data_IF_911629622197
#
_entry.id   IF_911629622197
#
_cell.length_a   1.000
_cell.length_b   1.000
_cell.length_c   1.000
_cell.angle_alpha   90.00
_cell.angle_beta   90.00
_cell.angle_gamma   90.00
#
_symmetry.space_group_name_H-M   'P 1'
#
loop_
_entity.id
_entity.type
_entity.pdbx_description
1 polymer ?
#
# COMPACT_ATOMS: atom_id res chain seq x y z
N UNK A 1 -15.49 -14.89 8.23
CA UNK A 1 -14.85 -14.26 9.10
C UNK A 1 -13.85 -13.18 8.66
N UNK A 2 -14.23 -11.97 9.42
CA UNK A 2 -13.25 -10.49 8.65
C UNK A 2 -12.00 -10.62 8.74
N UNK A 3 -11.25 -10.63 7.59
CA UNK A 3 -10.10 -10.84 7.67
C UNK A 3 -9.16 -9.32 8.46
N UNK A 4 -9.08 -9.94 9.79
CA UNK A 4 -7.95 -8.72 10.74
C UNK A 4 -6.27 -9.02 10.33
N UNK A 5 -6.15 -7.66 10.45
CA UNK A 5 -4.42 -7.57 10.10
C UNK A 5 -3.80 -7.56 11.11
N UNK A 6 -3.64 -8.76 11.73
CA UNK A 6 -2.63 -8.82 13.11
C UNK A 6 -1.74 -9.58 12.92
N UNK A 7 -1.78 -10.37 12.28
CA UNK A 7 -0.57 -11.47 11.47
C UNK A 7 -0.10 -11.35 10.21
N UNK A 8 1.56 -11.79 10.33
CA UNK A 8 1.78 -11.39 8.66
C UNK A 8 1.20 -12.91 7.84
N UNK A 9 1.01 -13.70 8.27
CA UNK A 9 0.18 -15.08 7.76
C UNK A 9 -1.27 -14.02 7.15
N UNK A 10 -1.95 -13.86 8.44
CA UNK A 10 -3.20 -12.97 7.72
C UNK A 10 -3.07 -12.07 7.01
N UNK A 11 -1.84 -10.81 6.69
CA UNK A 11 -1.78 -10.19 5.64
C UNK A 11 -1.27 -10.85 4.38
N UNK A 12 -0.27 -11.88 4.88
CA UNK A 12 0.07 -12.69 3.36
C UNK A 12 -1.05 -13.43 2.59
N UNK A 13 -2.01 -14.40 3.49
CA UNK A 13 -3.05 -14.75 2.99
C UNK A 13 -4.11 -14.09 2.31
N UNK A 14 -3.64 -12.74 2.57
CA UNK A 14 -4.94 -11.38 2.33
C UNK A 14 -4.25 -10.63 0.96
N UNK A 15 -2.95 -10.72 0.66
CA UNK A 15 -2.12 -10.73 -0.38
C UNK A 15 -2.50 -11.29 -1.78
N UNK A 16 -2.10 -12.35 -1.15
CA UNK A 16 -2.87 -14.00 -2.11
C UNK A 16 -4.52 -14.35 -2.58
N UNK A 17 -5.05 -13.58 -1.95
CA UNK A 17 -6.82 -14.27 -2.06
C UNK A 17 -6.96 -14.04 -4.12
N UNK A 18 -7.38 -14.40 -4.52
CA UNK A 18 -7.96 -13.86 -5.62
C UNK A 18 -9.96 -13.16 -5.53
N UNK A 19 -9.41 -12.05 -6.29
CA UNK A 19 -10.43 -11.72 -6.08
C UNK A 19 -10.87 -10.96 -7.40
N UNK A 20 -12.29 -10.80 -7.28
CA UNK A 20 -12.70 -10.03 -9.69
C UNK A 20 -12.05 -8.67 -9.33
N UNK A 21 -12.69 -8.10 -8.21
CA UNK A 21 -12.56 -6.55 -7.70
C UNK A 21 -11.71 -6.12 -7.54
N UNK A 22 -10.32 -6.64 -6.88
CA UNK A 22 -9.33 -6.14 -6.41
C UNK A 22 -8.30 -6.91 -6.35
N UNK A 23 -7.15 -6.44 -7.60
CA UNK A 23 -6.33 -7.25 -8.69
C UNK A 23 -4.88 -7.69 -6.95
N UNK A 24 -4.59 -9.01 -7.09
CA UNK A 24 -3.35 -9.22 -6.31
C UNK A 24 -1.89 -7.90 -6.09
N UNK A 25 -1.96 -7.46 -7.33
CA UNK A 25 -0.86 -6.75 -7.43
C UNK A 25 -1.35 -5.34 -7.13
N UNK A 26 -2.72 -4.84 -6.77
CA UNK A 26 -2.84 -3.54 -6.28
C UNK A 26 -2.84 -3.63 -4.72
N UNK A 27 -2.77 -4.94 -4.24
CA UNK A 27 -2.74 -5.11 -3.03
C UNK A 27 -1.26 -5.31 -2.13
N UNK A 28 -0.61 -5.94 -3.12
CA UNK A 28 1.02 -5.97 -2.97
C UNK A 28 1.71 -4.61 -2.58
N UNK A 29 1.00 -3.64 -3.90
CA UNK A 29 1.76 -2.38 -4.25
C UNK A 29 2.04 -2.00 -2.76
N UNK A 30 -0.14 -1.91 -1.99
CA UNK A 30 -0.62 -1.09 -0.83
C UNK A 30 0.23 -1.36 0.61
N UNK A 31 0.51 -3.04 0.16
CA UNK A 31 1.21 -3.36 1.71
C UNK A 31 2.69 -3.00 1.89
N UNK A 32 3.02 -2.60 0.48
CA UNK A 32 4.41 -2.75 0.36
C UNK A 32 5.01 -1.15 0.78
N UNK A 33 3.95 0.01 0.34
CA UNK A 33 3.98 1.24 0.51
C UNK A 33 3.53 1.47 2.12
N UNK A 34 2.96 0.80 2.45
CA UNK A 34 2.41 0.84 4.04
C UNK A 34 3.52 0.38 5.06
N UNK A 35 4.12 -0.95 4.67
CA UNK A 35 5.77 -1.39 5.58
C UNK A 35 6.75 -0.42 5.23
N UNK A 36 6.73 0.09 4.33
CA UNK A 36 7.90 0.95 4.24
C UNK A 36 7.69 2.53 4.19
N UNK A 37 6.57 2.77 4.68
CA UNK A 37 6.39 3.61 5.42
C UNK A 37 6.41 3.93 6.64
N UNK A 38 6.00 2.73 7.43
CA UNK A 38 5.93 2.21 9.13
C UNK A 38 7.29 2.37 9.33
N UNK A 39 8.49 1.76 8.76
CA UNK A 39 9.51 1.40 8.53
C UNK A 39 10.31 3.02 8.37
N UNK A 40 9.85 3.75 7.56
CA UNK A 40 10.69 5.08 7.63
C UNK A 40 10.01 5.83 8.84
N UNK A 41 8.95 5.93 8.95
CA UNK A 41 8.48 6.45 10.63
C UNK A 41 8.92 6.00 11.90
N UNK A 42 9.45 4.64 11.98
CA UNK A 42 10.10 4.61 12.87
C UNK A 42 11.66 4.78 13.04
N UNK A 43 12.40 4.81 11.79
CA UNK A 43 13.52 5.16 11.58
C UNK A 43 13.77 6.66 12.09
N UNK A 44 12.66 7.48 11.44
CA UNK A 44 13.08 8.87 11.60
C UNK A 44 12.30 9.32 13.22
N UNK A 45 11.75 8.53 13.81
CA UNK A 45 11.44 8.16 15.64
C UNK A 45 12.88 8.18 16.09
N UNK A 46 13.68 7.46 15.62
CA UNK A 46 14.99 6.77 16.35
C UNK A 46 16.18 7.89 16.33
N UNK A 47 15.99 8.40 15.02
CA UNK A 47 17.53 9.25 14.33
C UNK A 47 17.10 10.32 14.80
N UNK A 48 16.07 11.41 14.48
CA UNK A 48 15.56 12.72 14.57
C UNK A 48 14.48 13.20 15.12
N UNK A 49 14.16 12.37 16.29
CA UNK A 49 13.10 12.53 17.12
C UNK A 49 12.08 13.53 16.66
N UNK A 50 11.90 12.91 15.14
CA UNK A 50 10.22 13.79 14.79
C UNK A 50 9.49 12.53 14.62
N UNK A 51 8.63 13.09 14.93
CA UNK A 51 7.06 12.40 14.69
C UNK A 51 6.34 13.04 13.25
N UNK A 52 6.03 12.22 12.24
CA UNK A 52 4.86 12.35 11.28
C UNK A 52 3.55 12.92 11.55
N UNK A 53 2.79 13.29 11.47
CA UNK A 53 1.46 13.49 11.51
C UNK A 53 0.81 12.09 10.73
N UNK A 54 0.03 11.71 10.98
CA UNK A 54 -0.29 10.72 10.46
C UNK A 54 -1.60 11.42 9.02
N UNK A 55 -1.96 12.34 8.88
CA UNK A 55 -2.76 12.96 7.70
C UNK A 55 -1.53 13.11 6.50
N UNK A 56 -0.07 13.23 7.05
CA UNK A 56 1.16 13.45 6.44
C UNK A 56 1.52 11.78 5.64
N UNK A 57 1.68 11.31 6.53
CA UNK A 57 1.47 9.69 6.42
C UNK A 57 0.53 9.39 5.52
N UNK A 58 -0.29 9.20 5.37
CA UNK A 58 -1.91 8.65 4.61
C UNK A 58 -1.13 9.31 3.22
N UNK A 59 -1.22 10.63 2.83
CA UNK A 59 -0.45 11.48 1.99
C UNK A 59 0.42 11.22 1.18
N UNK A 60 1.46 10.51 1.87
CA UNK A 60 2.56 9.66 1.32
C UNK A 60 2.18 8.85 0.49
N UNK A 61 1.77 7.91 1.61
CA UNK A 61 0.95 6.48 1.37
C UNK A 61 0.80 6.68 -0.04
N UNK A 62 -0.51 7.14 -0.26
CA UNK A 62 -1.22 7.20 -1.42
C UNK A 62 -0.30 7.44 -2.91
N UNK A 63 0.63 8.57 -2.62
CA UNK A 63 1.30 9.29 -3.51
C UNK A 63 2.44 8.24 -4.26
N UNK A 64 2.84 7.41 -2.82
CA UNK A 64 4.04 6.25 -3.23
C UNK A 64 2.93 5.05 -4.12
N UNK A 65 1.99 4.71 -3.81
CA UNK A 65 0.66 3.43 -4.61
C UNK A 65 1.05 4.42 -6.03
N UNK A 66 0.52 5.50 -6.40
CA UNK A 66 -0.29 6.16 -7.33
C UNK A 66 1.38 6.13 -8.56
N UNK A 67 2.95 6.60 -8.08
CA UNK A 67 3.97 6.31 -8.23
C UNK A 67 4.17 5.24 -8.68
N UNK A 68 4.11 4.26 -7.85
CA UNK A 68 4.47 2.52 -8.47
C UNK A 68 3.65 2.16 -9.64
N UNK A 69 2.54 2.92 -9.01
CA UNK A 69 1.24 2.52 -11.05
C UNK A 69 1.71 2.82 -11.64
N UNK A 70 2.22 4.08 -12.15
CA UNK A 70 2.33 5.09 -12.98
C UNK A 70 3.68 4.54 -13.81
N UNK A 71 4.83 4.16 -12.51
CA UNK A 71 5.95 3.76 -13.05
C UNK A 71 6.02 2.26 -13.90
N UNK A 72 4.87 1.65 -13.59
CA UNK A 72 4.29 0.46 -14.28
C UNK A 72 3.41 0.49 -15.15
N UNK A 73 2.68 1.72 -15.89
CA UNK A 73 1.77 1.67 -16.53
C UNK A 73 1.57 0.59 -17.59
N UNK A 74 2.63 0.60 -18.51
CA UNK A 74 2.76 -0.32 -19.62
C UNK A 74 3.00 -2.01 -19.43
N UNK A 75 3.06 -1.92 -18.44
CA UNK A 75 2.69 -3.40 -18.07
C UNK A 75 1.69 -3.83 -17.99
N UNK A 76 0.95 -4.95 -18.75
CA UNK A 76 -0.40 -5.68 -19.06
C UNK A 76 -1.13 -5.80 -17.60
N UNK A 77 -0.39 -5.85 -16.50
CA UNK A 77 -1.59 -6.27 -15.43
C UNK A 77 -1.25 -4.78 -14.41
N UNK A 78 -1.05 -3.68 -14.82
CA UNK A 78 -1.69 -1.94 -14.43
C UNK A 78 -2.33 -1.52 -15.04
N UNK A 79 -2.51 -1.93 -16.39
CA UNK A 79 -3.48 -1.32 -17.24
C UNK A 79 -5.00 -0.26 -16.53
N UNK A 80 -5.85 -1.55 -15.38
CA UNK A 80 -7.17 -0.77 -15.06
C UNK A 80 -6.18 -0.90 -13.65
N UNK A 81 -4.95 -0.58 -12.70
CA UNK A 81 -4.73 -0.50 -11.65
C UNK A 81 -5.11 0.80 -11.16
N UNK A 82 -4.85 1.61 -11.10
CA UNK A 82 -5.27 3.14 -10.89
C UNK A 82 -6.30 3.60 -11.06
N UNK A 83 -7.00 3.33 -12.12
CA UNK A 83 -8.97 3.23 -12.02
C UNK A 83 -9.39 2.65 -10.38
N UNK A 84 -9.10 1.15 -10.37
CA UNK A 84 -9.61 0.35 -8.92
C UNK A 84 -9.04 1.13 -8.06
N UNK A 85 -7.77 2.12 -8.12
CA UNK A 85 -7.54 2.81 -6.84
C UNK A 85 -8.05 4.03 -6.58
N UNK A 86 -8.36 4.43 -7.35
CA UNK A 86 -9.33 5.96 -7.41
C UNK A 86 -10.72 5.71 -7.09
N UNK A 87 -11.17 4.87 -7.12
CA UNK A 87 -12.61 4.50 -7.01
C UNK A 87 -13.12 4.74 -5.39
N UNK A 88 -12.47 4.77 -4.91
CA UNK A 88 -12.89 4.82 -3.55
C UNK A 88 -12.40 6.08 -3.07
N UNK A 89 -11.48 7.15 -3.89
CA UNK A 89 -10.95 8.37 -2.89
C UNK A 89 -12.38 9.41 -3.04
#
# INVERSE_FOLDING_TARGET
MPVLFHTWEALLSWIGLKTSHCPSTLRKIVVQAVIYRLWRERNNRLHNITQTPPAVSFKEIDRQIRNAILARKNRRNFNNIMSIWLTHE
#
